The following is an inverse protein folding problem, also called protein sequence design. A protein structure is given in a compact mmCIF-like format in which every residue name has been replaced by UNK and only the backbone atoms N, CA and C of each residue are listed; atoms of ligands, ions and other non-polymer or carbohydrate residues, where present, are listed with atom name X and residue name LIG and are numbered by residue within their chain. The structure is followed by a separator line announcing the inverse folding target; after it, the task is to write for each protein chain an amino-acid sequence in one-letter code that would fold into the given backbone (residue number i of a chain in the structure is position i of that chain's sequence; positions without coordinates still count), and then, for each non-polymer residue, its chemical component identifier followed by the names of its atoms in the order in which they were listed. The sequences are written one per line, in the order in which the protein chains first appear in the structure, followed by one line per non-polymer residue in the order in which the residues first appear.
data_IF_235356589654
#
_entry.id   IF_235356589654
#
_cell.length_a   1.000
_cell.length_b   1.000
_cell.length_c   1.000
_cell.angle_alpha   90.00
_cell.angle_beta   90.00
_cell.angle_gamma   90.00
#
_symmetry.space_group_name_H-M   'P 1'
#
loop_
_entity.id
_entity.type
_entity.pdbx_description
1 polymer ?
#
# COMPACT_ATOMS: atom_id res chain seq x y z
N UNK A 1 13.84 -5.32 12.49
CA UNK A 1 13.37 -4.89 11.24
C UNK A 1 13.22 -5.84 9.70
N UNK A 2 13.03 -5.75 9.04
CA UNK A 2 12.88 -6.25 7.62
C UNK A 2 13.99 -5.52 6.60
N UNK A 3 15.15 -6.53 6.30
CA UNK A 3 15.62 -5.63 4.95
C UNK A 3 15.11 -5.65 4.01
N UNK A 4 15.17 -4.41 3.58
CA UNK A 4 14.29 -3.97 1.87
C UNK A 4 14.49 -4.62 1.25
N UNK A 5 13.71 -5.46 0.90
CA UNK A 5 13.77 -6.09 -0.42
C UNK A 5 13.12 -5.15 -2.13
N UNK A 6 13.79 -4.65 -2.82
CA UNK A 6 13.83 -3.48 -3.64
C UNK A 6 13.26 -4.27 -4.90
N UNK A 7 11.52 -4.12 -5.45
CA UNK A 7 11.02 -4.91 -5.96
C UNK A 7 11.84 -4.68 -7.90
N UNK A 8 11.81 -4.70 -8.38
CA UNK A 8 11.70 -4.47 -10.31
C UNK A 8 10.37 -4.19 -10.20
N UNK A 9 9.25 -4.38 -9.80
CA UNK A 9 7.84 -4.37 -10.14
C UNK A 9 7.22 -2.96 -10.44
N UNK A 10 6.71 -2.44 -11.01
CA UNK A 10 5.91 -1.17 -11.14
C UNK A 10 4.78 -1.07 -10.00
N UNK A 11 4.72 0.06 -9.83
CA UNK A 11 3.61 0.52 -9.09
C UNK A 11 2.44 1.21 -9.71
N UNK A 12 2.02 0.05 -10.27
CA UNK A 12 0.54 0.82 -11.08
C UNK A 12 -0.46 0.80 -10.26
N UNK A 13 -2.07 0.61 -10.88
CA UNK A 13 -3.11 0.42 -9.94
C UNK A 13 -2.94 -1.10 -9.17
N UNK A 14 -3.85 -0.64 -8.45
CA UNK A 14 -4.12 -2.21 -7.21
C UNK A 14 -2.78 -2.56 -6.71
N UNK A 15 -1.62 -1.87 -7.51
CA UNK A 15 -0.19 -2.25 -6.35
C UNK A 15 0.18 -2.62 -5.06
N UNK A 16 0.08 -3.35 -4.55
CA UNK A 16 0.24 -3.44 -2.78
C UNK A 16 1.50 -3.68 -2.19
N UNK A 17 2.03 -2.06 -1.69
CA UNK A 17 3.88 -2.04 -1.03
C UNK A 17 3.76 -1.90 0.06
N UNK A 18 4.73 -2.14 0.69
CA UNK A 18 5.61 -1.65 1.84
C UNK A 18 5.62 -0.01 2.46
N UNK A 19 5.25 0.54 3.19
CA UNK A 19 5.08 2.02 3.52
C UNK A 19 6.57 2.07 4.29
N UNK A 20 7.10 2.84 4.15
CA UNK A 20 8.77 3.23 5.24
C UNK A 20 8.88 4.93 5.32
N UNK A 21 9.41 5.06 6.36
CA UNK A 21 9.55 6.23 6.81
C UNK A 21 11.40 6.46 6.01
N UNK A 22 11.59 7.93 6.39
CA UNK A 22 13.11 7.99 6.00
C UNK A 22 14.12 7.12 5.61
N UNK A 23 14.45 6.33 6.71
CA UNK A 23 15.23 5.13 7.15
C UNK A 23 14.76 4.22 6.68
N UNK A 24 15.30 3.29 5.47
CA UNK A 24 14.82 2.37 4.64
C UNK A 24 14.67 1.03 5.30
N UNK A 25 15.00 0.53 6.80
CA UNK A 25 14.90 -0.25 7.90
C UNK A 25 13.48 -0.01 8.60
N UNK A 26 13.15 1.09 8.32
CA UNK A 26 11.74 1.46 9.09
C UNK A 26 10.54 1.04 8.44
N UNK A 27 10.42 -0.07 7.13
CA UNK A 27 9.26 -0.61 6.74
C UNK A 27 8.71 -2.01 7.91
N UNK A 28 7.99 -1.60 9.10
CA UNK A 28 6.94 -2.25 9.89
C UNK A 28 6.10 -3.08 9.34
N UNK A 29 4.64 -2.52 9.74
CA UNK A 29 3.75 -2.89 9.34
C UNK A 29 2.51 -1.98 8.24
N UNK A 30 3.32 -0.72 8.02
CA UNK A 30 2.47 0.17 7.15
C UNK A 30 2.57 -0.45 5.53
N UNK A 31 1.35 -0.55 5.13
CA UNK A 31 1.48 -0.61 3.53
C UNK A 31 0.28 -0.04 3.11
N UNK A 32 0.72 0.35 1.81
CA UNK A 32 -0.60 1.20 0.74
C UNK A 32 -1.13 0.44 -0.39
N UNK A 33 -1.89 0.62 -0.93
CA UNK A 33 -2.64 -0.11 -1.84
C UNK A 33 -2.42 1.45 -3.07
N UNK A 34 -1.86 1.31 -3.71
CA UNK A 34 -1.92 2.18 -5.57
C UNK A 34 -3.42 2.50 -5.88
N UNK A 35 -3.82 3.80 -6.25
CA UNK A 35 -5.58 4.03 -6.90
C UNK A 35 -5.56 4.14 -8.36
N UNK A 36 -3.96 4.45 -8.48
CA UNK A 36 -3.50 4.93 -10.12
C UNK A 36 -2.16 4.28 -10.29
N UNK A 37 -1.59 4.64 -11.71
CA UNK A 37 -0.07 4.96 -11.97
C UNK A 37 0.51 5.79 -10.58
N UNK A 38 1.56 4.93 -10.11
CA UNK A 38 2.60 5.47 -9.21
C UNK A 38 4.09 5.27 -9.50
N UNK A 39 4.15 5.16 -10.55
CA UNK A 39 5.77 4.96 -11.18
C UNK A 39 7.09 5.58 -10.50
N UNK A 40 6.27 7.40 -10.00
CA UNK A 40 7.30 7.85 -9.35
C UNK A 40 8.13 6.84 -8.27
N UNK A 41 7.58 6.12 -7.27
CA UNK A 41 7.48 5.28 -6.61
C UNK A 41 8.16 3.71 -6.76
N UNK A 42 8.54 3.63 -7.68
CA UNK A 42 9.18 2.55 -8.24
C UNK A 42 10.69 2.21 -7.77
N UNK A 43 11.77 1.12 -7.57
CA UNK A 43 12.44 0.91 -7.28
C UNK A 43 13.25 1.45 -5.86
N UNK A 44 11.69 2.29 -5.28
CA UNK A 44 12.27 3.07 -3.95
C UNK A 44 11.01 2.13 -2.75
N UNK A 45 10.18 1.47 -3.16
CA UNK A 45 9.33 0.95 -2.14
C UNK A 45 8.93 -1.12 -2.50
N UNK A 46 9.22 -1.40 -1.50
CA UNK A 46 8.99 -3.12 -1.57
C UNK A 46 7.10 -3.33 -2.00
N UNK A 47 7.41 -3.71 -3.16
CA UNK A 47 6.20 -4.69 -3.54
C UNK A 47 6.02 -6.00 -3.59
N UNK A 48 5.15 -6.12 -2.39
CA UNK A 48 4.70 -7.51 -2.06
C UNK A 48 3.12 -8.48 -2.77
N UNK A 49 2.68 -7.36 -3.38
CA UNK A 49 1.45 -7.70 -3.87
C UNK A 49 0.59 -6.84 -4.99
N UNK A 50 -0.28 -7.19 -5.47
CA UNK A 50 -1.55 -6.95 -6.02
C UNK A 50 -2.66 -7.09 -5.39
N UNK A 51 -3.91 -6.43 -6.01
CA UNK A 51 -5.64 -6.59 -5.89
C UNK A 51 -6.08 -7.18 -6.79
N UNK A 52 -6.19 -8.14 -6.55
CA UNK A 52 -6.99 -8.97 -7.69
C UNK A 52 -8.53 -8.89 -7.95
N UNK A 53 -8.94 -8.77 -6.85
CA UNK A 53 -10.60 -8.41 -7.19
C UNK A 53 -10.72 -7.47 -6.08
N UNK A 54 -12.13 -6.89 -6.18
CA UNK A 54 -12.55 -5.81 -5.04
C UNK A 54 -11.99 -4.48 -5.45
N UNK A 55 -11.26 -4.45 -6.53
CA UNK A 55 -10.71 -2.63 -6.54
C UNK A 55 -11.80 -1.46 -6.54
N UNK A 56 -13.09 -1.42 -6.79
CA UNK A 56 -13.54 -1.08 -6.65
C UNK A 56 -14.32 -0.48 -5.28
N UNK A 57 -14.34 -1.37 -4.63
CA UNK A 57 -13.99 -1.05 -2.85
C UNK A 57 -12.90 -0.54 -2.61
N UNK A 58 -11.99 -0.68 -2.93
CA UNK A 58 -10.58 0.51 -2.86
C UNK A 58 -10.90 1.37 -2.96
N UNK A 59 -11.12 1.48 -4.66
CA UNK A 59 -11.72 2.93 -4.84
C UNK A 59 -12.47 4.10 -4.03
N UNK A 60 -13.33 3.13 -3.16
CA UNK A 60 -14.54 3.86 -2.47
C UNK A 60 -13.57 3.95 -0.84
N UNK A 61 -12.70 3.71 -0.28
CA UNK A 61 -11.98 4.00 0.46
C UNK A 61 -11.44 5.50 0.70
N UNK A 62 -11.84 6.13 1.80
CA UNK A 62 -11.72 7.54 2.17
C UNK A 62 -10.23 8.14 1.91
N UNK A 63 -10.55 9.22 1.30
CA UNK A 63 -9.19 9.72 0.37
C UNK A 63 -8.93 10.88 1.35
N UNK A 64 -7.63 10.86 2.14
CA UNK A 64 -7.03 11.92 3.15
C UNK A 64 -7.13 13.02 2.57
N UNK A 65 -7.60 14.12 3.34
CA UNK A 65 -6.91 15.44 2.79
C UNK A 65 -5.07 15.82 2.47
N UNK A 66 -4.81 16.25 1.20
CA UNK A 66 -3.98 16.41 0.81
C UNK A 66 -3.04 17.90 1.51
N UNK A 67 -3.75 18.48 1.67
CA UNK A 67 -3.60 20.02 2.64
C UNK A 67 -2.93 19.39 3.90
N UNK A 68 -3.58 18.42 4.48
CA UNK A 68 -2.86 17.79 5.66
C UNK A 68 -2.37 16.51 6.04
N UNK A 69 -1.45 16.28 4.74
CA UNK A 69 -0.82 15.40 4.68
C UNK A 69 -1.06 13.73 4.62
N UNK A 70 -2.65 13.51 3.71
CA UNK A 70 -2.76 12.45 3.48
C UNK A 70 -4.09 12.37 5.26
N UNK A 71 -4.14 13.38 6.29
CA UNK A 71 -5.26 12.39 7.14
C UNK A 71 -6.30 12.43 6.89
N UNK A 72 -7.38 11.64 7.04
CA UNK A 72 -8.38 11.55 7.52
C UNK A 72 -9.20 11.58 8.53
N UNK A 73 -10.75 12.40 7.82
CA UNK A 73 -11.35 12.33 9.47
C UNK A 73 -12.48 10.63 9.72
N UNK A 74 -12.35 10.54 10.61
CA UNK A 74 -13.18 9.04 11.03
C UNK A 74 -13.13 7.88 9.66
N UNK A 75 -11.56 7.53 9.22
CA UNK A 75 -11.17 6.49 8.61
C UNK A 75 -11.73 4.96 8.36
N UNK A 76 -11.70 4.48 7.46
CA UNK A 76 -12.03 3.07 7.26
C UNK A 76 -11.26 2.47 7.95
N UNK A 77 -11.93 1.43 8.38
CA UNK A 77 -11.05 0.25 9.64
C UNK A 77 -11.22 -1.27 8.80
N UNK A 78 -9.50 -2.01 9.07
CA UNK A 78 -10.18 -3.42 8.54
C UNK A 78 -10.47 -3.70 9.94
N UNK A 79 -11.58 -4.44 9.79
CA UNK A 79 -12.35 -5.27 10.61
C UNK A 79 -12.06 -6.64 10.76
N UNK A 80 -11.56 -7.48 9.68
CA UNK A 80 -10.92 -8.69 9.60
C UNK A 80 -9.95 -8.64 8.64
N UNK A 81 -8.50 -9.62 8.99
CA UNK A 81 -8.05 -9.72 7.92
C UNK A 81 -7.58 -11.12 7.93
N UNK A 82 -8.03 -11.93 7.03
CA UNK A 82 -7.04 -13.33 6.75
C UNK A 82 -6.70 -13.60 5.73
N UNK A 83 -5.12 -14.87 5.81
CA UNK A 83 -4.76 -15.41 4.59
C UNK A 83 -5.26 -16.94 4.27
N UNK A 84 -5.56 -16.57 2.72
CA UNK A 84 -6.40 -18.11 2.40
C UNK A 84 -5.32 -18.75 2.35
N UNK A 85 -5.44 -20.40 2.81
CA UNK A 85 -4.65 -20.75 2.97
C UNK A 85 -4.55 -21.39 1.43
N UNK A 86 -3.40 -22.13 0.87
CA UNK A 86 -3.14 -22.71 -0.80
C UNK A 86 -4.15 -23.73 -0.37
N UNK A 87 -5.01 -24.28 -1.16
CA UNK A 87 -5.75 -25.26 -1.74
C UNK A 87 -4.75 -26.17 -2.55
#
# INVERSE_FOLDING_TARGET
DLAAEFSNEKHGRGTVSMARAANPDSANSQFFICFDDASYLDGQYSVFGRVVDGMDFVDNIKKGDKMHNGSVHDPDKMVRVSVAADS
#
